data_IF_380861466130
#
_entry.id   IF_380861466130
#
_cell.length_a   1.000
_cell.length_b   1.000
_cell.length_c   1.000
_cell.angle_alpha   90.00
_cell.angle_beta   90.00
_cell.angle_gamma   90.00
#
_symmetry.space_group_name_H-M   'P 1'
#
loop_
_entity.id
_entity.type
_entity.pdbx_description
1 polymer ?
#
# COMPACT_ATOMS: atom_id res chain seq x y z
N UNK A 1 23.33 -22.96 4.50
CA UNK A 1 22.49 -22.37 4.12
C UNK A 1 21.00 -22.23 4.87
N UNK A 2 20.93 -21.38 5.60
CA UNK A 2 19.89 -22.11 6.69
C UNK A 2 18.01 -21.77 6.15
N UNK A 3 17.91 -22.23 6.41
CA UNK A 3 16.00 -22.69 5.59
C UNK A 3 15.01 -21.10 5.85
N UNK A 4 15.50 -20.89 7.51
CA UNK A 4 15.08 -19.18 7.96
C UNK A 4 15.32 -18.67 6.58
N UNK A 5 16.53 -18.27 6.37
CA UNK A 5 17.33 -17.20 5.23
C UNK A 5 16.08 -17.30 3.98
N UNK A 6 16.19 -18.53 3.74
CA UNK A 6 15.01 -17.78 2.50
C UNK A 6 14.31 -17.74 2.41
N UNK A 7 13.46 -18.31 3.20
CA UNK A 7 11.76 -17.91 3.59
C UNK A 7 11.41 -16.31 4.15
N UNK A 8 12.28 -15.66 4.73
CA UNK A 8 12.43 -14.29 4.69
C UNK A 8 12.87 -13.64 3.26
N UNK A 9 13.64 -13.88 2.32
CA UNK A 9 13.91 -13.32 1.39
C UNK A 9 12.82 -13.43 0.51
N UNK A 10 12.17 -14.70 0.41
CA UNK A 10 11.22 -14.67 -1.01
C UNK A 10 9.76 -13.46 0.41
N UNK A 11 9.84 -13.59 0.92
CA UNK A 11 8.56 -12.41 1.42
C UNK A 11 8.91 -11.11 1.62
N UNK A 12 10.26 -10.96 1.45
CA UNK A 12 10.49 -9.47 1.46
C UNK A 12 10.95 -9.20 -0.27
N UNK A 13 10.55 -10.44 -1.13
CA UNK A 13 10.73 -9.93 -2.47
C UNK A 13 9.31 -9.82 -3.06
N UNK A 14 7.97 -10.72 -2.56
CA UNK A 14 6.83 -10.38 -2.64
C UNK A 14 6.24 -9.54 -1.83
N UNK A 15 6.61 -8.97 -0.72
CA UNK A 15 6.52 -7.55 -0.56
C UNK A 15 6.76 -6.41 -1.59
N UNK A 16 7.82 -6.60 -1.93
CA UNK A 16 8.61 -5.32 -2.70
C UNK A 16 7.55 -4.90 -3.85
N UNK A 17 6.58 -6.12 -4.18
CA UNK A 17 5.09 -5.92 -5.07
C UNK A 17 4.43 -4.40 -4.90
N UNK A 18 4.94 -4.07 -3.76
CA UNK A 18 4.19 -2.61 -3.36
C UNK A 18 4.43 -1.75 -4.43
N UNK A 19 5.51 -1.71 -4.74
CA UNK A 19 6.22 -0.55 -5.68
C UNK A 19 5.15 -0.67 -7.35
N UNK A 20 4.77 -1.86 -7.36
CA UNK A 20 3.55 -1.73 -8.72
C UNK A 20 2.56 -1.48 -8.40
N UNK A 21 1.90 -2.38 -7.37
CA UNK A 21 0.77 -0.91 -6.38
C UNK A 21 0.38 0.06 -6.26
N UNK A 22 1.38 0.63 -5.93
CA UNK A 22 1.62 2.31 -5.23
C UNK A 22 1.58 2.97 -6.72
N UNK A 23 2.46 2.35 -7.96
CA UNK A 23 2.53 2.87 -9.41
C UNK A 23 1.06 2.80 -10.13
N UNK A 24 0.56 1.74 -10.01
CA UNK A 24 -0.43 1.72 -10.67
C UNK A 24 -2.08 2.13 -10.10
N UNK A 25 -2.22 2.52 -8.74
CA UNK A 25 -2.85 3.33 -7.82
C UNK A 25 -2.44 4.99 -8.19
N UNK A 26 -1.28 5.54 -8.60
CA UNK A 26 -0.92 6.93 -9.09
C UNK A 26 -1.35 7.02 -10.25
N UNK A 27 -0.96 5.97 -11.15
CA UNK A 27 -1.51 6.07 -12.87
C UNK A 27 -2.91 6.34 -12.31
N UNK A 28 -3.89 5.64 -12.71
CA UNK A 28 -5.04 5.77 -12.22
C UNK A 28 -5.62 6.95 -12.00
N UNK A 29 -5.29 7.71 -10.60
CA UNK A 29 -5.56 9.24 -10.01
C UNK A 29 -5.12 10.04 -11.62
N UNK A 30 -3.50 10.17 -11.62
CA UNK A 30 -2.99 10.93 -12.62
C UNK A 30 -3.90 11.23 -13.96
N UNK A 31 -4.43 10.02 -14.40
CA UNK A 31 -5.44 10.24 -15.28
C UNK A 31 -6.75 10.70 -15.25
N UNK A 32 -7.67 10.41 -14.42
CA UNK A 32 -8.50 11.01 -13.80
C UNK A 32 -8.48 12.26 -13.49
N UNK A 33 -7.26 12.84 -12.77
CA UNK A 33 -6.80 14.52 -12.41
C UNK A 33 -6.72 14.95 -14.18
N UNK A 34 -6.37 14.56 -15.07
CA UNK A 34 -6.10 15.02 -16.29
C UNK A 34 -7.25 14.85 -16.99
N UNK A 35 -8.09 14.07 -16.69
CA UNK A 35 -9.29 14.32 -17.54
C UNK A 35 -10.51 15.18 -17.37
N UNK A 36 -10.54 15.27 -15.51
CA UNK A 36 -11.32 15.70 -14.25
C UNK A 36 -11.20 18.04 -15.13
N UNK A 37 -9.25 18.01 -15.45
CA UNK A 37 -9.42 19.09 -15.68
C UNK A 37 -9.15 19.43 -17.13
N UNK A 38 -9.56 18.75 -17.75
CA UNK A 38 -9.75 18.90 -19.84
C UNK A 38 -11.56 19.34 -19.70
N UNK A 39 -12.21 18.61 -18.94
CA UNK A 39 -13.35 18.65 -18.80
C UNK A 39 -14.28 19.76 -17.69
N UNK A 40 -13.46 19.90 -17.30
CA UNK A 40 -13.52 21.12 -16.02
C UNK A 40 -14.97 21.94 -16.06
N UNK A 41 -15.25 22.79 -17.45
CA UNK A 41 -16.48 23.29 -17.65
C UNK A 41 -17.60 22.79 -17.53
N UNK A 42 -17.88 21.63 -18.02
CA UNK A 42 -19.08 20.83 -18.09
C UNK A 42 -18.81 19.96 -17.12
N UNK A 43 -18.20 20.15 -16.12
CA UNK A 43 -18.19 18.54 -15.26
C UNK A 43 -19.77 18.70 -14.40
N UNK A 44 -20.53 17.05 -14.25
CA UNK A 44 -21.55 17.45 -13.29
C UNK A 44 -21.14 17.04 -12.01
N UNK A 45 -21.87 17.50 -11.52
CA UNK A 45 -21.27 17.43 -9.86
C UNK A 45 -21.48 16.28 -8.97
N UNK A 46 -21.97 14.56 -9.82
CA UNK A 46 -21.62 13.64 -9.80
C UNK A 46 -20.08 13.07 -10.15
N UNK A 47 -19.64 13.58 -11.30
CA UNK A 47 -18.50 13.13 -11.42
C UNK A 47 -17.10 13.53 -10.50
N UNK A 48 -17.41 15.38 -9.89
CA UNK A 48 -16.75 15.59 -8.50
C UNK A 48 -16.56 14.84 -7.62
N UNK A 49 -17.81 14.09 -7.43
CA UNK A 49 -18.20 13.03 -6.15
C UNK A 49 -17.41 11.82 -6.06
N UNK A 50 -17.33 11.13 -7.28
CA UNK A 50 -16.75 10.22 -7.82
C UNK A 50 -14.81 9.83 -7.82
N UNK A 51 -14.40 11.63 -8.47
CA UNK A 51 -13.19 11.74 -8.32
C UNK A 51 -12.80 12.33 -6.78
N UNK A 52 -13.52 12.26 -6.07
CA UNK A 52 -13.75 12.40 -4.28
C UNK A 52 -13.17 11.19 -3.79
N UNK A 53 -14.16 10.35 -4.03
CA UNK A 53 -13.68 9.02 -3.46
C UNK A 53 -12.70 8.45 -4.16
N UNK A 54 -12.05 8.54 -5.83
CA UNK A 54 -11.05 8.00 -6.58
C UNK A 54 -10.10 8.15 -5.65
N UNK A 55 -9.72 9.75 -5.42
CA UNK A 55 -8.53 10.20 -4.64
C UNK A 55 -8.34 9.62 -2.85
N UNK A 56 -9.53 9.66 -2.15
CA UNK A 56 -9.71 9.15 -0.92
C UNK A 56 -9.15 7.34 -1.26
N UNK A 57 -9.82 6.88 -2.24
CA UNK A 57 -8.87 5.38 -2.13
C UNK A 57 -7.71 5.26 -2.62
N UNK A 58 -7.17 6.59 -3.12
CA UNK A 58 -6.38 6.47 -3.74
C UNK A 58 -5.15 6.61 -2.72
N UNK A 59 -5.37 7.48 -1.50
CA UNK A 59 -4.70 7.86 -0.32
C UNK A 59 -4.45 6.33 0.55
N UNK A 60 -5.35 6.25 0.67
CA UNK A 60 -6.01 4.60 1.25
C UNK A 60 -4.77 3.55 0.53
N UNK A 61 -4.67 3.66 -0.25
CA UNK A 61 -3.98 2.61 -0.93
C UNK A 61 -2.74 3.16 -0.85
N UNK A 62 -2.08 3.96 -1.04
CA UNK A 62 -0.67 4.59 -1.07
C UNK A 62 -0.27 4.67 0.83
N UNK A 63 -1.13 4.43 1.38
CA UNK A 63 -0.87 4.15 2.87
C UNK A 63 -0.52 3.01 3.51
N UNK A 64 -0.96 2.15 2.71
CA UNK A 64 -1.03 0.55 2.44
C UNK A 64 0.58 0.36 2.40
N UNK A 65 0.84 0.77 1.01
CA UNK A 65 1.97 0.74 0.21
C UNK A 65 3.25 1.15 0.99
N UNK A 66 2.96 2.39 1.99
CA UNK A 66 3.95 2.77 2.70
C UNK A 66 4.54 2.09 3.83
N UNK A 67 3.22 1.40 4.56
CA UNK A 67 3.51 0.60 5.32
C UNK A 67 3.75 -0.87 5.48
N UNK A 68 3.80 -1.14 3.80
CA UNK A 68 4.47 -2.57 3.81
C UNK A 68 5.72 -2.18 3.08
N UNK A 69 6.12 -0.90 2.56
CA UNK A 69 7.46 -0.20 2.05
C UNK A 69 8.52 -0.45 3.51
N UNK A 70 7.87 0.06 4.72
CA UNK A 70 8.63 0.44 6.04
C UNK A 70 8.88 -1.17 6.68
N UNK A 71 8.03 -2.13 6.85
CA UNK A 71 7.86 -3.52 7.06
C UNK A 71 9.03 -4.08 6.26
N UNK A 72 9.22 -3.92 4.85
CA UNK A 72 10.13 -4.30 4.28
C UNK A 72 11.62 -4.16 4.53
N UNK A 73 12.01 -2.72 4.82
CA UNK A 73 13.13 -1.98 5.52
C UNK A 73 13.35 -2.99 6.80
N UNK A 74 12.11 -2.86 8.06
CA UNK A 74 12.03 -3.46 8.86
C UNK A 74 12.98 -5.34 9.07
N UNK A 75 11.72 -5.67 8.08
CA UNK A 75 12.30 -7.35 7.73
C UNK A 75 14.05 -7.27 7.36
N UNK A 76 14.97 -6.32 6.59
CA UNK A 76 16.01 -6.18 5.89
C UNK A 76 16.79 -6.11 6.87
N UNK A 77 16.78 -4.85 7.84
CA UNK A 77 17.36 -5.06 9.70
C UNK A 77 17.43 -6.02 9.84
N UNK A 78 16.51 -6.78 10.44
CA UNK A 78 16.43 -7.96 11.21
C UNK A 78 17.12 -9.09 11.02
N UNK A 79 17.29 -9.27 9.74
CA UNK A 79 17.39 -10.17 8.74
C UNK A 79 19.30 -9.83 8.57
N UNK A 80 19.70 -9.09 8.64
CA UNK A 80 21.23 -8.05 8.62
C UNK A 80 21.43 -8.84 9.76
N UNK A 81 21.17 -8.69 10.92
CA UNK A 81 21.33 -8.81 12.28
C UNK A 81 20.75 -9.82 13.33
N UNK A 82 20.55 -10.52 13.16
CA UNK A 82 19.33 -11.69 13.58
C UNK A 82 20.11 -11.68 15.29
N UNK A 83 21.70 -11.44 15.83
CA UNK A 83 21.78 -11.56 17.37
C UNK A 83 20.94 -10.26 17.75
N UNK A 84 20.52 -8.95 16.83
CA UNK A 84 20.58 -7.58 17.63
C UNK A 84 19.03 -7.47 17.68
N UNK A 85 18.24 -8.69 17.43
CA UNK A 85 16.38 -8.59 17.99
C UNK A 85 15.93 -7.80 18.90
N UNK A 86 17.04 -8.09 20.04
CA UNK A 86 16.81 -7.11 21.41
C UNK A 86 16.79 -5.88 21.71
N UNK A 87 17.53 -5.70 20.61
CA UNK A 87 18.11 -4.31 20.58
C UNK A 87 16.92 -3.52 19.66
N UNK A 88 16.66 -3.83 18.47
CA UNK A 88 15.15 -3.75 17.49
C UNK A 88 14.41 -3.77 18.51
N UNK A 89 13.73 -4.33 19.37
CA UNK A 89 12.31 -4.17 19.80
C UNK A 89 12.37 -3.32 20.87
N UNK A 90 13.54 -3.19 21.29
CA UNK A 90 13.61 -1.69 22.37
C UNK A 90 13.38 -0.29 21.78
N UNK A 91 14.42 -0.04 20.05
CA UNK A 91 13.90 0.78 19.46
C UNK A 91 12.48 1.09 18.95
N UNK A 92 12.30 -0.27 18.24
CA UNK A 92 10.51 -0.17 18.35
C UNK A 92 9.61 0.15 19.45
N UNK A 93 9.64 -0.11 20.57
CA UNK A 93 9.60 0.70 21.71
C UNK A 93 9.38 2.43 21.83
N UNK A 94 10.70 2.73 21.68
CA UNK A 94 11.35 3.90 22.28
C UNK A 94 10.50 4.85 20.95
N UNK A 95 10.41 4.02 19.51
CA UNK A 95 9.70 4.81 18.54
C UNK A 95 8.18 5.15 18.89
N UNK A 96 7.73 3.75 19.19
CA UNK A 96 6.48 3.69 18.94
C UNK A 96 5.51 3.95 20.40
N UNK A 97 6.10 3.94 21.66
CA UNK A 97 5.88 3.85 22.96
C UNK A 97 4.66 2.38 23.24
N UNK A 98 4.86 1.67 22.38
CA UNK A 98 4.25 0.32 22.36
C UNK A 98 5.14 -1.33 22.45
N UNK A 99 5.12 -1.52 24.06
CA UNK A 99 5.61 -3.06 24.04
C UNK A 99 5.49 -3.78 22.45
N UNK A 100 6.50 -4.03 21.89
CA UNK A 100 5.76 -5.56 20.95
C UNK A 100 5.55 -6.75 21.46
N UNK A 101 4.29 -6.83 21.39
CA UNK A 101 4.01 -7.93 21.65
C UNK A 101 5.03 -9.12 21.46
N UNK A 102 5.41 -10.26 22.42
CA UNK A 102 5.73 -11.04 21.65
C UNK A 102 5.25 -12.17 20.76
N UNK A 103 5.80 -11.59 19.56
CA UNK A 103 5.48 -12.30 17.91
C UNK A 103 6.40 -12.86 17.09
N UNK A 104 6.20 -14.36 17.25
CA UNK A 104 6.85 -14.89 16.20
C UNK A 104 7.27 -14.52 15.02
N UNK A 105 8.92 -14.27 14.85
CA UNK A 105 8.63 -13.61 13.02
C UNK A 105 7.92 -14.52 12.37
N UNK A 106 7.12 -15.42 12.44
CA UNK A 106 6.34 -15.73 10.91
C UNK A 106 5.15 -15.04 11.55
N UNK A 107 4.67 -14.56 13.03
CA UNK A 107 3.25 -13.71 12.76
C UNK A 107 3.69 -12.05 12.28
N UNK A 108 5.05 -12.01 12.25
CA UNK A 108 5.19 -10.67 11.80
C UNK A 108 4.98 -10.61 10.29
N UNK A 109 5.20 -11.88 9.39
CA UNK A 109 5.12 -11.40 7.91
C UNK A 109 4.17 -11.91 7.71
N UNK A 110 2.84 -13.05 8.65
CA UNK A 110 1.62 -13.05 8.03
C UNK A 110 1.41 -11.57 8.14
N UNK A 111 1.34 -10.52 9.30
CA UNK A 111 1.21 -9.48 9.50
C UNK A 111 1.07 -8.60 8.28
N UNK A 112 2.33 -8.67 7.73
CA UNK A 112 2.96 -7.99 6.45
C UNK A 112 1.73 -8.22 5.41
N UNK A 113 2.17 -9.80 4.90
CA UNK A 113 1.24 -10.64 4.05
C UNK A 113 -0.57 -9.84 3.53
N UNK A 114 -0.59 -9.58 5.15
CA UNK A 114 -2.39 -9.44 5.25
C UNK A 114 -2.41 -7.91 5.01
N UNK A 115 -1.43 -6.96 4.89
CA UNK A 115 -1.30 -5.25 4.75
C UNK A 115 -1.30 -5.28 2.85
N UNK A 116 -0.44 -6.54 2.91
CA UNK A 116 -0.48 -6.73 1.22
C UNK A 116 -1.51 -7.38 0.46
N UNK A 117 -2.54 -7.50 0.89
CA UNK A 117 -3.82 -8.04 0.35
C UNK A 117 -4.78 -7.13 0.91
N UNK A 118 -4.28 -6.25 1.67
CA UNK A 118 -5.34 -4.78 1.80
C UNK A 118 -5.56 -4.24 0.98
N UNK A 119 -3.66 -3.90 0.05
CA UNK A 119 -3.34 -2.96 -0.36
C UNK A 119 -3.90 -3.41 -1.71
N UNK A 120 -4.06 -4.66 -2.31
CA UNK A 120 -4.28 -5.77 -3.32
C UNK A 120 -5.97 -4.96 -3.76
N UNK A 121 -6.67 -5.52 -2.54
CA UNK A 121 -7.90 -5.41 -2.47
C UNK A 121 -8.49 -3.98 -2.68
N UNK A 122 -8.28 -2.77 -2.20
CA UNK A 122 -8.01 -1.20 -2.17
C UNK A 122 -7.92 -1.00 -3.65
N UNK A 123 -6.55 -1.16 -4.37
CA UNK A 123 -6.18 -1.19 -5.71
C UNK A 123 -7.28 -2.07 -7.12
N UNK A 124 -7.86 -2.63 -6.67
CA UNK A 124 -8.87 -3.43 -7.48
C UNK A 124 -9.98 -2.14 -7.01
N UNK A 125 -10.74 -2.43 -5.92
CA UNK A 125 -11.66 -1.43 -5.68
C UNK A 125 -11.12 -0.06 -6.24
N UNK A 126 -10.29 0.64 -6.40
CA UNK A 126 -9.76 1.82 -6.85
C UNK A 126 -9.85 1.82 -8.41
N UNK A 127 -9.45 0.82 -9.40
CA UNK A 127 -9.49 0.63 -10.57
C UNK A 127 -11.25 0.35 -11.13
N UNK A 128 -12.05 -0.26 -10.27
CA UNK A 128 -13.49 -0.54 -10.78
C UNK A 128 -13.88 0.85 -10.69
N UNK A 129 -13.61 1.86 -9.58
CA UNK A 129 -14.32 3.19 -9.09
C UNK A 129 -13.66 4.11 -10.57
N UNK A 130 -12.33 3.84 -11.05
CA UNK A 130 -11.62 4.50 -12.00
C UNK A 130 -12.11 4.23 -13.63
N UNK A 131 -12.77 3.02 -13.81
CA UNK A 131 -13.63 2.39 -14.77
C UNK A 131 -14.98 2.88 -14.79
N UNK A 132 -15.67 3.31 -13.78
CA UNK A 132 -17.18 4.01 -13.30
C UNK A 132 -16.68 5.53 -13.90
N UNK A 133 -15.73 6.00 -13.52
CA UNK A 133 -15.51 7.58 -13.60
C UNK A 133 -15.00 7.60 -14.94
N UNK A 134 -14.95 7.09 -15.49
CA UNK A 134 -14.58 6.98 -17.26
C UNK A 134 -15.48 6.71 -17.82
N UNK A 135 -16.58 5.99 -17.28
CA UNK A 135 -18.00 5.96 -17.95
C UNK A 135 -18.69 7.01 -17.98
N UNK A 136 -19.13 7.46 -17.08
CA UNK A 136 -19.95 8.42 -16.38
C UNK A 136 -19.18 10.25 -16.97
N UNK A 137 -18.23 10.19 -17.66
CA UNK A 137 -17.40 11.13 -17.45
C UNK A 137 -17.52 11.29 -19.28
N UNK A 138 -17.70 9.96 -20.18
CA UNK A 138 -18.12 9.47 -21.88
C UNK A 138 -19.94 10.06 -21.41
N UNK A 139 -20.96 9.88 -20.28
CA UNK A 139 -22.06 9.52 -20.79
C UNK A 139 -22.51 11.32 -20.45
N UNK A 140 -21.47 12.05 -20.04
CA UNK A 140 -21.54 13.84 -19.40
C UNK A 140 -21.09 14.37 -20.09
N UNK A 141 -20.49 14.14 -21.41
CA UNK A 141 -19.38 14.92 -22.57
C UNK A 141 -20.21 14.80 -23.74
#
# INVERSE_FOLDING_TARGET
MQPENLISKVIIATLKSWRFISALSAFSILIATAMLIAVFNTTALNNIALYAVLLFTTLYCQYYCWRIWLDCHYFQILNSSPEKSAEFDQTLLLIFNKLPQSRTQNDRFNGAIKLLKKATIGLILQWILFFLFLLTLKYSA
#
